data_IF_834228360932
#
_entry.id   IF_834228360932
#
_cell.length_a   1.000
_cell.length_b   1.000
_cell.length_c   1.000
_cell.angle_alpha   90.00
_cell.angle_beta   90.00
_cell.angle_gamma   90.00
#
_symmetry.space_group_name_H-M   'P 1'
#
loop_
_entity.id
_entity.type
_entity.pdbx_description
1 polymer ?
#
# COMPACT_ATOMS: atom_id res chain seq x y z
N UNK A 1 -16.17 -9.72 -8.26
CA UNK A 1 -15.00 -8.37 -7.03
C UNK A 1 -14.80 -8.48 -5.97
N UNK A 2 -15.90 -8.96 -5.38
CA UNK A 2 -15.73 -8.88 -3.71
C UNK A 2 -14.66 -9.88 -3.10
N UNK A 3 -13.99 -11.11 -3.72
CA UNK A 3 -12.75 -12.04 -3.63
C UNK A 3 -11.71 -11.56 -3.56
N UNK A 4 -11.85 -10.54 -4.86
CA UNK A 4 -10.36 -10.25 -5.14
C UNK A 4 -10.21 -8.95 -4.35
N UNK A 5 -11.04 -8.30 -4.00
CA UNK A 5 -10.94 -7.19 -2.96
C UNK A 5 -10.08 -7.63 -1.91
N UNK A 6 -10.78 -9.03 -1.24
CA UNK A 6 -10.31 -9.53 -0.18
C UNK A 6 -8.99 -9.92 -0.20
N UNK A 7 -8.69 -10.59 -0.90
CA UNK A 7 -7.19 -10.86 -1.23
C UNK A 7 -6.18 -9.32 -1.33
N UNK A 8 -6.80 -8.80 -2.35
CA UNK A 8 -5.90 -7.37 -2.24
C UNK A 8 -6.01 -6.53 -1.33
N UNK A 9 -6.65 -6.53 -0.10
CA UNK A 9 -6.39 -6.29 1.32
C UNK A 9 -5.73 -7.28 2.08
N UNK A 10 -5.54 -8.45 1.63
CA UNK A 10 -4.38 -9.16 2.46
C UNK A 10 -3.11 -8.84 1.87
N UNK A 11 -3.01 -8.89 0.45
CA UNK A 11 -1.53 -8.83 -0.15
C UNK A 11 -1.33 -7.39 -0.02
N UNK A 12 -2.08 -6.68 0.21
CA UNK A 12 -1.24 -4.75 0.78
C UNK A 12 -1.03 -4.64 2.22
N UNK A 13 -1.35 -5.86 2.86
CA UNK A 13 -0.90 -5.80 4.52
C UNK A 13 0.96 -6.55 4.22
N UNK A 14 0.80 -7.84 3.48
CA UNK A 14 1.97 -8.03 3.11
C UNK A 14 3.33 -6.75 2.72
N UNK A 15 2.54 -6.37 1.40
CA UNK A 15 3.19 -5.57 0.89
C UNK A 15 4.04 -4.10 1.95
N UNK A 16 3.04 -3.60 3.04
CA UNK A 16 3.29 -2.79 4.11
C UNK A 16 3.93 -3.34 5.08
N UNK A 17 4.38 -4.99 5.26
CA UNK A 17 5.13 -5.15 5.96
C UNK A 17 6.43 -5.54 5.63
N UNK A 18 6.48 -6.27 3.86
CA UNK A 18 7.55 -5.70 3.44
C UNK A 18 8.34 -4.87 3.43
N UNK A 19 7.65 -3.49 3.35
CA UNK A 19 8.49 -2.69 3.24
C UNK A 19 8.89 -1.87 4.37
N UNK A 20 8.50 -1.94 5.78
CA UNK A 20 8.90 -1.86 6.67
C UNK A 20 10.13 -2.69 6.71
N UNK A 21 10.01 -3.98 6.42
CA UNK A 21 11.11 -4.89 6.64
C UNK A 21 12.67 -4.34 5.84
N UNK A 22 12.22 -3.98 4.86
CA UNK A 22 13.23 -3.50 3.73
C UNK A 22 13.84 -2.07 4.16
N UNK A 23 13.02 -1.13 5.16
CA UNK A 23 13.13 0.10 5.70
C UNK A 23 14.10 -0.29 7.01
N UNK A 24 13.48 -1.25 7.91
CA UNK A 24 14.66 -2.16 8.69
C UNK A 24 15.72 -2.40 8.92
N UNK A 25 16.18 -3.19 7.58
CA UNK A 25 17.51 -3.75 7.64
C UNK A 25 17.97 -3.30 6.42
N UNK A 26 17.77 -1.76 6.56
CA UNK A 26 18.29 -0.29 5.39
C UNK A 26 18.82 -0.98 4.12
N UNK A 27 17.78 -2.13 3.67
CA UNK A 27 18.03 -2.66 2.18
C UNK A 27 16.62 -1.58 1.26
N UNK A 28 16.57 -0.60 1.40
CA UNK A 28 15.86 0.75 0.57
C UNK A 28 16.63 1.32 -0.27
N UNK A 29 17.81 0.96 -0.49
CA UNK A 29 18.82 1.26 -1.44
C UNK A 29 19.43 0.07 -1.76
N UNK A 30 18.98 -0.86 -1.97
CA UNK A 30 19.86 -2.17 -2.35
C UNK A 30 19.74 -2.76 -4.05
N UNK A 31 18.77 -2.08 -4.80
CA UNK A 31 19.14 -1.96 -6.27
C UNK A 31 19.48 -0.30 -6.43
N UNK A 32 19.84 0.14 -7.59
CA UNK A 32 20.01 1.33 -7.52
C UNK A 32 19.54 2.05 -8.94
N UNK A 33 18.86 1.09 -9.35
CA UNK A 33 17.73 1.58 -10.42
C UNK A 33 16.61 0.74 -10.25
N UNK A 34 16.07 1.48 -11.42
CA UNK A 34 13.70 0.81 -11.22
C UNK A 34 13.16 1.08 -12.58
N UNK A 35 12.55 -0.48 -12.83
CA UNK A 35 11.89 -1.08 -11.73
C UNK A 35 12.93 -2.10 -11.99
N UNK A 36 13.99 -2.38 -12.52
CA UNK A 36 14.65 -3.67 -12.15
C UNK A 36 15.50 -3.94 -11.00
N UNK A 37 16.94 -4.05 -11.31
CA UNK A 37 17.77 -4.33 -10.25
C UNK A 37 19.28 -4.50 -10.79
N UNK A 38 19.83 -3.43 -10.81
CA UNK A 38 21.43 -3.43 -11.86
C UNK A 38 21.39 -3.71 -13.07
N UNK A 39 20.53 -3.17 -13.97
CA UNK A 39 19.63 -3.32 -15.27
C UNK A 39 19.21 -4.67 -15.65
N UNK A 40 18.91 -5.84 -14.83
CA UNK A 40 18.14 -6.64 -14.36
C UNK A 40 16.47 -7.00 -14.46
N UNK A 41 15.94 -8.08 -14.71
CA UNK A 41 14.52 -8.24 -13.87
C UNK A 41 14.51 -8.74 -12.54
N UNK A 42 15.74 -9.71 -12.34
CA UNK A 42 16.04 -10.02 -11.17
C UNK A 42 17.46 -9.60 -10.46
N UNK A 43 17.52 -9.74 -9.31
CA UNK A 43 19.08 -9.43 -8.21
C UNK A 43 19.93 -10.50 -9.31
N UNK A 44 21.17 -9.85 -9.80
CA UNK A 44 22.37 -10.36 -10.48
C UNK A 44 22.88 -11.35 -8.90
N UNK A 45 23.20 -12.74 -9.70
CA UNK A 45 23.91 -13.73 -8.65
C UNK A 45 24.47 -14.40 -9.22
N UNK A 46 25.34 -14.51 -10.35
CA UNK A 46 26.28 -15.54 -11.13
C UNK A 46 27.43 -14.04 -10.77
N UNK A 47 28.63 -14.65 -10.67
CA UNK A 47 29.89 -14.02 -10.29
C UNK A 47 30.18 -13.09 -11.52
N UNK A 48 29.78 -13.37 -13.07
CA UNK A 48 29.63 -12.49 -14.04
C UNK A 48 28.86 -11.25 -13.88
N UNK A 49 27.35 -11.55 -13.76
CA UNK A 49 26.88 -10.05 -13.57
C UNK A 49 27.07 -9.74 -12.37
N UNK A 50 27.40 -9.97 -11.31
CA UNK A 50 27.91 -9.51 -10.38
C UNK A 50 29.04 -8.24 -10.77
N UNK A 51 29.91 -8.93 -11.06
CA UNK A 51 31.20 -8.08 -11.56
C UNK A 51 30.53 -6.65 -12.14
N UNK A 52 29.88 -7.41 -13.59
CA UNK A 52 29.17 -6.68 -14.19
C UNK A 52 28.48 -5.05 -13.84
N UNK A 53 27.65 -5.60 -12.86
CA UNK A 53 27.03 -5.07 -11.85
C UNK A 53 27.44 -3.82 -11.01
N UNK A 54 29.01 -4.06 -10.86
CA UNK A 54 29.82 -3.42 -10.05
C UNK A 54 30.70 -2.63 -10.60
N UNK A 55 31.01 -3.01 -11.92
CA UNK A 55 31.66 -1.78 -12.44
C UNK A 55 30.96 -0.79 -13.05
N UNK A 56 29.41 -1.11 -13.54
CA UNK A 56 28.11 -0.27 -13.52
C UNK A 56 27.93 0.43 -12.48
N UNK A 57 27.72 0.46 -11.56
CA UNK A 57 27.48 0.77 -10.62
C UNK A 57 28.30 0.97 -9.22
N UNK A 58 29.48 1.46 -9.25
CA UNK A 58 30.87 1.31 -8.44
C UNK A 58 30.21 1.89 -6.83
N UNK A 59 29.64 2.73 -7.53
CA UNK A 59 29.07 3.56 -5.82
C UNK A 59 28.09 2.78 -4.84
N UNK A 60 28.10 1.94 -5.45
CA UNK A 60 26.86 0.95 -4.84
C UNK A 60 26.69 -0.61 -4.93
N UNK A 61 28.16 -1.38 -4.71
CA UNK A 61 28.27 -3.06 -5.14
C UNK A 61 27.12 -3.82 -4.69
N UNK A 62 26.97 -4.68 -5.55
CA UNK A 62 26.49 -5.58 -5.29
C UNK A 62 25.74 -6.28 -3.72
N UNK A 63 24.60 -6.20 -2.76
CA UNK A 63 24.35 -6.77 -1.47
C UNK A 63 22.91 -7.45 -1.69
N UNK A 64 23.65 -8.74 -1.97
CA UNK A 64 22.12 -10.08 -2.69
C UNK A 64 21.13 -9.49 -1.32
N UNK A 65 21.49 -9.76 -0.03
CA UNK A 65 20.33 -9.73 0.54
C UNK A 65 19.96 -8.47 0.63
N UNK A 66 20.10 -7.03 0.47
CA UNK A 66 19.63 -6.27 0.49
C UNK A 66 18.77 -5.57 -0.95
N UNK A 67 19.60 -6.69 -1.93
CA UNK A 67 18.81 -6.29 -3.26
C UNK A 67 17.54 -7.23 -3.37
N UNK A 68 17.52 -8.43 -2.79
CA UNK A 68 16.15 -9.25 -2.64
C UNK A 68 15.37 -8.63 -1.88
N UNK A 69 15.69 -8.12 -0.22
CA UNK A 69 14.40 -7.63 -0.02
C UNK A 69 13.65 -6.83 -0.77
N UNK A 70 14.41 -5.61 -1.21
CA UNK A 70 13.99 -4.65 -2.03
C UNK A 70 12.74 -5.23 -3.19
N UNK A 71 13.46 -6.23 -4.06
CA UNK A 71 13.04 -6.87 -5.30
C UNK A 71 11.67 -7.69 -5.00
N UNK A 72 11.77 -8.54 -3.27
CA UNK A 72 10.48 -9.10 -3.16
C UNK A 72 8.95 -7.72 -2.80
N UNK A 73 9.89 -6.55 -2.04
CA UNK A 73 8.95 -5.54 -2.17
C UNK A 73 8.07 -5.27 -3.58
N UNK A 74 9.39 -5.12 -4.48
CA UNK A 74 8.60 -4.68 -5.25
C UNK A 74 7.77 -5.66 -6.65
N UNK A 75 8.13 -7.10 -6.21
CA UNK A 75 7.16 -8.08 -7.14
C UNK A 75 5.46 -8.24 -6.20
N UNK A 76 5.48 -7.70 -4.88
CA UNK A 76 4.19 -7.98 -4.32
C UNK A 76 3.33 -6.69 -4.28
N UNK A 77 4.02 -5.44 -4.81
CA UNK A 77 3.78 -4.51 -4.76
C UNK A 77 3.27 -4.61 -5.91
N UNK A 78 3.75 -5.22 -7.21
CA UNK A 78 3.50 -5.38 -8.74
C UNK A 78 2.69 -5.76 -8.65
N UNK A 79 2.42 -6.84 -8.42
CA UNK A 79 1.04 -7.96 -8.23
C UNK A 79 -0.29 -7.39 -7.45
N UNK A 80 0.27 -6.20 -6.46
CA UNK A 80 -1.38 -5.41 -5.80
C UNK A 80 -1.42 -4.44 -7.10
N UNK A 81 -0.96 -4.51 -7.44
CA UNK A 81 -1.10 -3.24 -8.61
C UNK A 81 -1.96 -3.99 -9.57
N UNK A 82 -1.33 -5.05 -10.12
CA UNK A 82 -2.33 -6.13 -11.06
C UNK A 82 -3.93 -6.33 -10.62
N UNK A 83 -3.51 -6.21 -9.24
CA UNK A 83 -5.27 -6.70 -8.68
C UNK A 83 -5.85 -5.86 -8.84
N UNK A 84 -5.89 -4.62 -8.26
CA UNK A 84 -6.27 -3.38 -8.44
C UNK A 84 -6.65 -2.52 -10.29
N UNK A 85 -5.82 -2.64 -10.70
CA UNK A 85 -6.49 -2.79 -12.12
C UNK A 85 -7.48 -3.38 -12.64
N UNK A 86 -7.49 -4.55 -12.26
CA UNK A 86 -8.42 -6.05 -11.87
C UNK A 86 -9.63 -5.47 -11.87
N UNK A 87 -9.57 -5.09 -10.33
CA UNK A 87 -10.38 -4.62 -9.72
C UNK A 87 -11.44 -3.28 -10.78
N UNK A 88 -10.47 -2.25 -11.20
CA UNK A 88 -11.09 -1.30 -12.13
C UNK A 88 -11.43 -1.67 -13.14
N UNK A 89 -11.33 -2.56 -13.90
CA UNK A 89 -11.84 -3.32 -15.23
C UNK A 89 -13.13 -3.92 -15.12
N UNK A 90 -13.17 -4.83 -13.57
CA UNK A 90 -14.06 -5.55 -13.30
C UNK A 90 -15.54 -3.97 -13.25
N UNK A 91 -14.72 -3.18 -12.43
CA UNK A 91 -15.90 -2.41 -11.60
C UNK A 91 -16.74 -1.27 -13.24
N UNK A 92 -15.91 -1.10 -13.85
CA UNK A 92 -15.89 -0.31 -15.38
C UNK A 92 -16.95 -1.45 -16.34
N UNK A 93 -16.83 -2.82 -16.29
CA UNK A 93 -17.38 -3.81 -16.83
C UNK A 93 -18.92 -3.77 -16.59
N UNK A 94 -19.36 -3.46 -15.19
CA UNK A 94 -20.06 -4.20 -13.91
C UNK A 94 -20.74 -2.84 -13.90
N UNK A 95 -20.60 -1.39 -14.76
CA UNK A 95 -21.40 -0.07 -13.77
C UNK A 95 -22.74 -0.07 -14.30
N UNK A 96 -23.48 -0.71 -15.03
CA UNK A 96 -24.93 -0.82 -15.42
C UNK A 96 -25.34 -1.90 -14.44
N UNK A 97 -24.40 -2.50 -13.98
CA UNK A 97 -25.32 -3.64 -12.99
C UNK A 97 -25.42 -3.10 -10.89
N UNK A 98 -25.07 -1.30 -11.42
CA UNK A 98 -25.12 -0.66 -10.06
C UNK A 98 -23.63 -0.98 -9.14
N UNK A 99 -22.46 -1.52 -9.91
CA UNK A 99 -21.34 -1.85 -9.32
C UNK A 99 -20.62 -0.16 -8.73
N UNK A 100 -19.81 -0.36 -7.86
CA UNK A 100 -19.23 1.38 -7.58
C UNK A 100 -18.32 1.38 -8.29
N UNK A 101 -18.34 2.48 -9.40
CA UNK A 101 -16.90 2.66 -10.07
C UNK A 101 -15.86 3.49 -9.59
N UNK A 102 -16.64 4.72 -8.92
CA UNK A 102 -15.95 6.17 -8.57
C UNK A 102 -14.19 5.62 -7.30
N UNK A 103 -14.44 4.41 -6.49
CA UNK A 103 -13.56 4.22 -5.42
C UNK A 103 -12.43 3.02 -6.31
N UNK A 104 -12.80 2.03 -6.91
CA UNK A 104 -12.13 1.36 -7.70
C UNK A 104 -10.91 2.39 -8.61
N UNK A 105 -11.73 3.13 -9.54
CA UNK A 105 -10.45 4.76 -10.00
C UNK A 105 -9.75 4.84 -9.55
N UNK A 106 -10.39 5.39 -8.15
CA UNK A 106 -9.76 6.46 -7.28
C UNK A 106 -8.25 5.89 -6.88
N UNK A 107 -8.70 4.18 -6.60
CA UNK A 107 -7.36 3.48 -6.08
C UNK A 107 -6.59 2.81 -7.88
N UNK A 108 -7.12 2.94 -8.59
CA UNK A 108 -6.17 2.89 -9.53
C UNK A 108 -5.17 4.07 -9.80
N UNK A 109 -5.88 5.03 -9.67
CA UNK A 109 -4.88 6.53 -9.43
C UNK A 109 -4.09 6.28 -7.95
N UNK A 110 -4.43 6.19 -7.08
CA UNK A 110 -3.83 6.46 -5.85
C UNK A 110 -2.24 4.98 -6.30
N UNK A 111 -2.95 3.86 -6.73
CA UNK A 111 -1.87 2.79 -7.20
C UNK A 111 -0.81 3.23 -8.05
N UNK A 112 -1.01 3.96 -8.71
CA UNK A 112 0.09 4.21 -9.65
C UNK A 112 0.88 5.19 -9.34
N UNK A 113 0.33 6.33 -8.30
CA UNK A 113 1.02 7.30 -7.50
C UNK A 113 1.69 6.67 -6.58
N UNK A 114 1.49 5.79 -6.17
CA UNK A 114 2.34 4.64 -5.00
C UNK A 114 3.71 4.32 -5.85
N UNK A 115 3.68 3.93 -6.99
CA UNK A 115 4.47 3.24 -8.07
C UNK A 115 5.43 4.15 -8.63
N UNK A 116 5.16 5.42 -8.53
CA UNK A 116 6.06 7.10 -8.65
C UNK A 116 6.27 6.95 -7.26
N UNK A 117 6.00 7.17 -6.56
CA UNK A 117 6.26 7.48 -4.97
C UNK A 117 7.57 6.50 -4.85
N UNK A 118 7.31 4.84 -5.13
CA UNK A 118 8.37 3.88 -4.76
C UNK A 118 9.49 3.85 -6.05
N UNK A 119 9.46 4.63 -6.87
CA UNK A 119 10.57 4.46 -7.76
C UNK A 119 11.47 6.14 -7.43
N UNK A 120 10.54 7.04 -6.58
CA UNK A 120 11.16 7.99 -6.29
C UNK A 120 12.05 7.97 -4.89
N UNK A 121 11.77 7.05 -3.85
CA UNK A 121 12.40 6.66 -2.94
C UNK A 121 13.81 5.97 -3.90
N UNK A 122 13.62 5.48 -4.35
CA UNK A 122 15.59 4.98 -5.10
C UNK A 122 15.77 5.87 -5.55
N UNK A 123 15.39 6.37 -6.87
CA UNK A 123 16.23 7.88 -7.49
C UNK A 123 16.42 9.32 -6.91
N UNK A 124 16.17 8.97 -5.78
CA UNK A 124 16.32 10.39 -4.95
C UNK A 124 16.82 10.09 -3.50
N UNK A 125 17.66 8.91 -3.77
CA UNK A 125 18.06 8.85 -2.54
C UNK A 125 17.77 8.57 -1.05
N UNK A 126 16.25 7.84 -1.00
CA UNK A 126 14.95 7.99 0.18
C UNK A 126 15.01 9.52 0.89
N UNK A 127 14.74 10.57 0.02
CA UNK A 127 14.60 11.63 0.38
C UNK A 127 13.38 11.74 1.08
N UNK A 128 13.18 12.11 2.52
CA UNK A 128 12.59 11.63 3.61
C UNK A 128 11.13 12.15 3.35
N UNK A 129 10.55 13.14 2.69
CA UNK A 129 9.17 13.96 2.34
C UNK A 129 9.05 12.39 1.16
N UNK A 130 9.58 11.83 0.25
CA UNK A 130 9.23 11.39 -0.31
C UNK A 130 8.68 9.60 0.14
N UNK A 131 9.70 9.28 1.26
CA UNK A 131 9.36 7.85 1.80
C UNK A 131 8.11 7.99 2.53
N UNK A 132 8.03 8.95 3.21
CA UNK A 132 6.56 9.51 3.77
C UNK A 132 5.49 9.29 3.23
N UNK A 133 5.59 10.02 1.97
CA UNK A 133 4.57 10.04 1.11
C UNK A 133 4.09 8.79 0.88
N UNK A 134 5.31 7.72 0.53
CA UNK A 134 4.86 6.20 0.07
C UNK A 134 4.52 5.78 1.04
N UNK A 135 4.98 5.68 2.57
CA UNK A 135 4.24 5.03 3.07
C UNK A 135 2.76 5.74 3.99
N UNK A 136 2.51 6.67 3.67
CA UNK A 136 0.91 6.99 4.36
C UNK A 136 0.02 7.02 3.26
N UNK A 137 0.79 7.01 2.03
CA UNK A 137 0.02 6.39 0.74
C UNK A 137 -0.34 5.20 0.68
N UNK A 138 0.35 4.06 1.25
CA UNK A 138 0.40 2.79 0.91
C UNK A 138 -0.60 2.53 2.00
N UNK A 139 -1.13 2.91 3.19
CA UNK A 139 -2.04 3.14 3.76
C UNK A 139 -3.04 3.87 3.35
N UNK A 140 -3.60 4.17 3.14
CA UNK A 140 -4.40 5.05 2.27
C UNK A 140 -5.10 3.94 1.24
N UNK A 141 -4.31 3.35 0.09
CA UNK A 141 -4.79 2.27 -0.17
C UNK A 141 -5.06 1.05 0.22
N UNK A 142 -4.32 0.58 1.34
CA UNK A 142 -5.03 -0.37 2.46
C UNK A 142 -6.85 -0.36 2.63
N UNK A 143 -6.40 1.37 3.41
CA UNK A 143 -7.98 1.86 3.71
C UNK A 143 -9.07 1.74 2.65
N UNK A 144 -8.48 2.34 1.28
CA UNK A 144 -9.63 2.41 0.33
C UNK A 144 -9.73 0.91 -0.28
N UNK A 145 -9.42 -0.14 0.00
CA UNK A 145 -9.48 -1.28 -0.48
C UNK A 145 -10.32 -2.07 0.95
N UNK A 146 -10.10 -1.51 1.95
CA UNK A 146 -11.05 -1.87 2.70
C UNK A 146 -12.38 -1.52 2.77
N UNK A 147 -12.35 -0.06 2.93
CA UNK A 147 -13.68 1.01 2.61
C UNK A 147 -14.57 -0.01 0.94
N UNK A 148 -14.02 -0.11 -0.02
CA UNK A 148 -14.57 -0.47 -1.39
C UNK A 148 -14.94 -2.17 -0.64
N UNK A 149 -14.44 -3.22 0.06
CA UNK A 149 -14.37 -4.13 0.46
C UNK A 149 -16.37 -4.17 0.99
N UNK A 150 -16.35 -3.21 2.14
CA UNK A 150 -16.99 -2.93 3.03
C UNK A 150 -18.39 -2.87 2.52
N UNK A 151 -18.16 -1.64 1.09
CA UNK A 151 -19.46 -0.91 0.23
C UNK A 151 -19.70 -2.69 -0.28
N UNK A 152 -19.06 -3.71 -1.35
CA UNK A 152 -19.41 -4.48 -2.09
C UNK A 152 -19.74 -5.66 -0.73
N UNK A 153 -19.53 -6.00 0.14
CA UNK A 153 -20.26 -6.34 1.08
C UNK A 153 -21.78 -5.76 1.66
N UNK A 154 -22.07 -4.78 2.14
CA UNK A 154 -23.36 -3.82 2.07
C UNK A 154 -23.96 -4.19 0.92
N UNK A 155 -23.83 -4.02 -0.48
CA UNK A 155 -24.43 -4.53 -1.74
C UNK A 155 -25.14 -5.77 -1.79
N UNK A 156 -24.26 -6.67 -1.22
CA UNK A 156 -24.99 -8.24 -1.32
C UNK A 156 -25.95 -8.04 -0.20
N UNK A 157 -25.68 -7.91 1.06
CA UNK A 157 -26.55 -8.29 1.78
C UNK A 157 -27.39 -7.58 1.53
N UNK A 158 -28.12 -6.37 0.98
CA UNK A 158 -29.43 -5.68 0.50
C UNK A 158 -29.68 -6.49 -0.45
N UNK A 159 -29.22 -6.95 -1.21
CA UNK A 159 -30.16 -7.90 -2.20
C UNK A 159 -30.55 -9.17 -1.47
N UNK A 160 -29.73 -9.70 -0.95
CA UNK A 160 -30.44 -11.00 0.13
C UNK A 160 -31.41 -10.47 0.77
N UNK A 161 -31.43 -9.28 1.68
CA UNK A 161 -32.63 -8.48 2.12
C UNK A 161 -33.86 -8.12 1.42
N UNK A 162 -33.95 -7.60 0.10
CA UNK A 162 -34.78 -7.77 -0.44
C UNK A 162 -36.00 -9.13 -0.54
N UNK A 163 -35.00 -9.90 -0.47
CA UNK A 163 -35.90 -11.41 -1.00
C UNK A 163 -36.63 -11.71 0.61
N UNK A 164 -36.29 -10.88 1.69
CA UNK A 164 -37.03 -11.02 3.25
C UNK A 164 -37.41 -9.62 3.41
N UNK A 165 -38.76 -9.64 3.69
CA UNK A 165 -39.07 -8.25 4.25
C UNK A 165 -39.08 -8.26 5.85
N UNK A 166 -37.89 -7.85 6.22
CA UNK A 166 -37.87 -7.82 8.13
C UNK A 166 -37.84 -5.78 7.62
N UNK A 167 -38.74 -5.32 8.88
CA UNK A 167 -38.56 -4.27 9.45
C UNK A 167 -37.71 -3.54 10.07
N UNK A 168 -37.27 -2.27 9.78
CA UNK A 168 -35.93 -1.83 10.33
C UNK A 168 -36.29 -1.09 11.63
N UNK A 169 -35.99 -1.27 12.54
CA UNK A 169 -35.84 -1.00 14.22
C UNK A 169 -34.97 0.34 14.34
N UNK A 170 -35.74 1.47 14.44
CA UNK A 170 -35.51 2.97 13.95
C UNK A 170 -35.61 3.57 15.28
N UNK A 171 -35.14 3.10 16.37
CA UNK A 171 -34.88 4.18 17.50
C UNK A 171 -34.57 5.38 17.68
N UNK A 172 -35.27 6.59 18.52
CA UNK A 172 -33.72 7.97 18.30
C UNK A 172 -32.93 7.58 19.27
N UNK A 173 -33.08 6.90 19.96
CA UNK A 173 -31.42 6.53 20.99
C UNK A 173 -30.52 6.22 19.80
N UNK A 174 -30.50 5.53 19.03
CA UNK A 174 -29.38 5.08 17.73
C UNK A 174 -28.71 6.38 17.05
N UNK A 175 -29.48 7.42 16.99
CA UNK A 175 -28.53 8.49 16.49
C UNK A 175 -27.53 8.93 17.56
N UNK A 176 -27.88 9.63 18.45
CA UNK A 176 -26.97 9.92 19.58
C UNK A 176 -25.74 9.01 19.61
N UNK A 177 -25.86 7.82 19.78
CA UNK A 177 -25.13 6.96 20.02
C UNK A 177 -23.90 6.53 19.26
N UNK A 178 -24.60 6.81 17.64
CA UNK A 178 -23.66 6.88 16.34
C UNK A 178 -23.06 7.96 16.00
N UNK A 179 -23.73 9.19 16.24
CA UNK A 179 -23.14 10.38 16.55
C UNK A 179 -21.20 10.58 17.14
N UNK A 180 -21.55 10.44 18.50
CA UNK A 180 -20.61 10.07 19.34
C UNK A 180 -19.21 8.99 19.42
N UNK A 181 -20.08 7.58 18.12
CA UNK A 181 -19.15 6.81 17.79
C UNK A 181 -18.29 7.47 16.55
N UNK A 182 -19.10 7.72 15.82
CA UNK A 182 -18.02 8.95 14.40
C UNK A 182 -17.30 9.77 15.16
N UNK A 183 -17.95 10.51 16.04
CA UNK A 183 -16.89 11.47 16.75
C UNK A 183 -15.97 10.94 17.57
N UNK A 184 -15.52 10.08 18.09
CA UNK A 184 -14.46 9.19 18.52
C UNK A 184 -13.52 8.28 17.48
N UNK A 185 -14.13 7.72 16.64
CA UNK A 185 -13.74 7.29 15.56
C UNK A 185 -12.85 8.06 14.50
N UNK A 186 -13.02 9.28 14.51
CA UNK A 186 -12.25 10.20 13.54
C UNK A 186 -11.60 10.73 14.28
N UNK A 187 -11.39 11.00 15.64
CA UNK A 187 -10.70 11.59 16.44
C UNK A 187 -9.09 10.63 16.78
N UNK A 188 -9.74 9.05 17.21
CA UNK A 188 -8.71 7.95 17.15
C UNK A 188 -8.11 8.08 15.72
N UNK A 189 -8.94 7.97 14.72
CA UNK A 189 -7.95 8.00 13.19
C UNK A 189 -6.57 9.52 13.20
N UNK A 190 -7.23 10.34 13.44
CA UNK A 190 -6.21 11.71 13.61
C UNK A 190 -5.17 11.40 14.03
N UNK A 191 -4.97 10.64 15.46
CA UNK A 191 -4.13 10.29 16.65
C UNK A 191 -3.59 8.94 15.66
N UNK A 192 -3.83 8.04 15.04
CA UNK A 192 -3.10 6.91 14.71
C UNK A 192 -2.36 7.71 13.81
N UNK A 193 -3.31 8.75 12.37
CA UNK A 193 -2.52 9.16 11.28
C UNK A 193 -0.94 10.03 11.72
N UNK A 194 -1.37 10.86 12.59
CA UNK A 194 -0.04 11.86 13.59
C UNK A 194 1.09 10.93 13.75
N UNK A 195 0.47 9.81 14.67
CA UNK A 195 1.65 9.01 15.08
C UNK A 195 2.44 8.04 14.10
N UNK A 196 1.81 7.60 12.98
CA UNK A 196 2.80 7.09 11.82
C UNK A 196 3.62 7.60 11.17
N UNK A 197 2.77 9.19 10.84
CA UNK A 197 3.75 10.07 10.48
C UNK A 197 5.06 11.04 11.37
N UNK A 198 4.86 10.65 12.67
CA UNK A 198 5.70 10.56 13.26
C UNK A 198 6.84 9.97 13.11
N UNK A 199 6.31 8.67 13.75
CA UNK A 199 7.36 7.38 13.53
C UNK A 199 8.29 7.00 12.48
N UNK A 200 7.22 7.17 11.13
CA UNK A 200 7.80 7.13 9.74
C UNK A 200 9.19 8.42 9.90
N UNK A 201 8.13 9.48 10.22
CA UNK A 201 9.57 11.00 9.74
C UNK A 201 10.70 10.81 10.72
N UNK A 202 10.63 9.69 11.43
CA UNK A 202 11.68 9.83 12.86
C UNK A 202 12.98 8.69 12.32
N UNK A 203 12.20 7.56 11.85
CA UNK A 203 12.66 6.91 10.59
C UNK A 203 13.27 6.88 9.42
N UNK A 204 12.60 8.04 8.87
CA UNK A 204 13.46 8.32 7.16
C UNK A 204 14.20 9.53 7.48
N UNK A 205 14.22 10.22 8.87
CA UNK A 205 15.92 10.58 9.41
C UNK A 205 16.84 10.17 10.01
N UNK A 206 16.24 8.95 10.01
CA UNK A 206 17.75 8.29 10.88
C UNK A 206 17.74 8.71 12.66
N UNK A 207 16.92 9.23 12.90
CA UNK A 207 16.74 10.00 14.19
C UNK A 207 16.49 9.30 15.66
N UNK A 208 16.50 7.88 15.14
CA UNK A 208 15.54 7.04 16.43
C UNK A 208 16.97 6.84 17.06
N UNK A 209 18.40 6.87 16.83
CA UNK A 209 19.55 6.93 17.61
C UNK A 209 20.20 7.86 17.68
N UNK A 210 19.92 9.13 17.58
CA UNK A 210 20.36 10.48 18.24
C UNK A 210 20.09 10.64 19.65
N UNK A 211 19.46 9.73 20.85
CA UNK A 211 19.14 9.60 21.72
C UNK A 211 20.02 8.81 22.95
N UNK A 212 21.18 8.15 21.85
CA UNK A 212 22.10 7.30 22.50
C UNK A 212 23.42 7.51 22.97
N UNK A 213 23.52 8.67 22.81
CA UNK A 213 24.68 9.71 23.57
C UNK A 213 24.32 10.46 24.85
#
# INVERSE_FOLDING_TARGET
>A
MKKLTLFSIFLAVVVIILGAYTRLTDAGLGCPDWPGCYGNLTVPLSEEKVAQANAAYPERPVEAFKAWNEMIHRYFAGTLGVCVLAIALIALRQRDKGTPVKLPLLLLGLIIFQAALGMWTVTLNLLPVVVMGHLLGGFSVLSCLFILYLRLRRQAANTDALQYEEHPFSGPRATAFQSSVKFFAFVGLGVLVTQIALGGWTSANYAALACTE
#
